data_IF_850191024080
#
_entry.id   IF_850191024080
#
_cell.length_a   1.000
_cell.length_b   1.000
_cell.length_c   1.000
_cell.angle_alpha   90.00
_cell.angle_beta   90.00
_cell.angle_gamma   90.00
#
_symmetry.space_group_name_H-M   'P 1'
#
loop_
_entity.id
_entity.type
_entity.pdbx_description
1 polymer ?
#
# COMPACT_ATOMS: atom_id res chain seq x y z
N UNK A 1 -0.63 15.78 -19.30
CA UNK A 1 0.19 15.30 -17.99
C UNK A 1 1.33 15.04 -18.15
N UNK A 2 2.34 15.33 -18.09
CA UNK A 2 3.52 14.27 -18.04
C UNK A 2 4.22 13.68 -16.71
N UNK A 3 4.68 12.53 -16.54
CA UNK A 3 4.77 11.83 -15.52
C UNK A 3 5.46 12.76 -14.50
N UNK A 4 6.31 13.66 -14.37
CA UNK A 4 6.94 14.61 -13.98
C UNK A 4 5.96 15.93 -13.16
N UNK A 5 5.00 16.43 -14.01
CA UNK A 5 3.88 17.49 -13.23
C UNK A 5 2.76 16.18 -12.59
N UNK A 6 2.77 15.27 -12.57
CA UNK A 6 1.97 14.17 -11.81
C UNK A 6 2.81 14.04 -10.49
N UNK A 7 4.09 13.80 -10.59
CA UNK A 7 4.88 13.87 -9.34
C UNK A 7 5.29 15.33 -8.48
N UNK A 8 5.32 16.36 -8.90
CA UNK A 8 5.45 17.49 -8.38
C UNK A 8 4.11 17.91 -7.65
N UNK A 9 3.08 17.25 -8.70
CA UNK A 9 1.52 17.46 -7.67
C UNK A 9 1.48 15.99 -6.89
N UNK A 10 1.83 15.49 -6.59
CA UNK A 10 2.09 14.67 -5.59
C UNK A 10 2.94 14.88 -4.44
N UNK A 11 3.77 16.22 -4.62
CA UNK A 11 4.98 15.88 -3.95
C UNK A 11 5.44 17.02 -3.19
N UNK A 12 4.02 17.72 -3.06
CA UNK A 12 4.10 18.98 -1.83
C UNK A 12 4.41 18.23 -0.63
N UNK A 13 5.42 19.27 -0.21
CA UNK A 13 5.79 19.32 1.15
C UNK A 13 4.90 20.03 2.01
N UNK A 14 4.55 19.07 3.63
CA UNK A 14 2.95 19.56 4.49
C UNK A 14 3.61 20.35 4.92
N UNK A 15 2.54 21.45 5.66
CA UNK A 15 2.72 22.68 6.07
C UNK A 15 3.48 22.62 7.28
N UNK A 16 3.95 23.60 7.76
CA UNK A 16 4.66 24.13 8.81
C UNK A 16 4.18 24.58 10.09
N UNK A 17 4.81 25.00 11.26
CA UNK A 17 3.92 25.68 12.43
C UNK A 17 3.94 27.13 12.26
N UNK A 18 5.08 27.39 10.95
CA UNK A 18 5.57 29.04 10.73
C UNK A 18 4.89 29.05 9.71
N UNK A 19 4.35 27.96 8.67
CA UNK A 19 3.43 28.14 6.99
C UNK A 19 2.64 27.12 7.19
N UNK A 20 1.29 27.43 8.02
CA UNK A 20 0.32 26.65 7.78
C UNK A 20 -0.25 26.42 6.22
N UNK A 21 -0.42 25.27 5.69
CA UNK A 21 -1.13 24.69 4.91
C UNK A 21 -2.48 26.01 4.65
N UNK A 22 -2.71 26.24 3.21
CA UNK A 22 -4.15 27.38 3.30
C UNK A 22 -5.47 26.11 2.88
N UNK A 23 -6.57 26.41 3.05
CA UNK A 23 -7.74 25.60 2.76
C UNK A 23 -7.54 24.97 1.12
N UNK A 24 -7.13 25.69 0.07
CA UNK A 24 -7.21 24.93 -1.08
C UNK A 24 -5.79 23.57 -0.93
N UNK A 25 -4.88 24.20 -0.88
CA UNK A 25 -3.85 23.05 -0.17
C UNK A 25 -3.70 21.97 0.44
N UNK A 26 -5.19 22.30 1.79
CA UNK A 26 -5.46 21.22 2.52
C UNK A 26 -6.28 20.28 1.43
N UNK A 27 -7.29 20.66 1.31
CA UNK A 27 -8.58 20.66 0.07
C UNK A 27 -8.23 19.54 -1.23
N UNK A 28 -6.75 19.65 -1.53
CA UNK A 28 -6.17 19.10 -2.62
C UNK A 28 -5.46 17.77 -1.75
N UNK A 29 -4.98 18.47 -0.75
CA UNK A 29 -3.83 17.31 -0.19
C UNK A 29 -4.87 16.19 0.84
N UNK A 30 -5.96 16.34 0.84
CA UNK A 30 -7.28 15.22 0.77
C UNK A 30 -7.76 14.14 0.04
N UNK A 31 -7.96 14.92 -1.58
CA UNK A 31 -7.91 14.06 -2.48
C UNK A 31 -6.67 13.26 -2.65
N UNK A 32 -5.55 13.68 -2.46
CA UNK A 32 -3.57 13.29 -2.69
C UNK A 32 -4.08 11.76 -2.04
N UNK A 33 -4.32 11.80 -0.69
CA UNK A 33 -4.13 11.53 0.20
C UNK A 33 -4.88 10.30 0.13
N UNK A 34 -6.03 10.12 -1.07
CA UNK A 34 -6.74 8.45 -1.15
C UNK A 34 -5.96 7.82 -2.10
N UNK A 35 -5.57 8.11 -2.86
CA UNK A 35 -4.06 7.60 -3.79
C UNK A 35 -3.56 7.34 -3.39
N UNK A 36 -2.64 8.02 -2.45
CA UNK A 36 -1.14 7.58 -1.50
C UNK A 36 -1.98 6.25 -0.57
N UNK A 37 -2.90 6.49 0.03
CA UNK A 37 -3.50 5.53 1.17
C UNK A 37 -3.64 4.09 0.45
N UNK A 38 -3.76 4.20 -1.30
CA UNK A 38 -3.93 3.28 -1.81
C UNK A 38 -2.57 2.47 -1.52
N UNK A 39 -1.38 3.13 -1.83
CA UNK A 39 0.15 2.31 -1.53
C UNK A 39 0.51 2.08 -0.17
N UNK A 40 0.05 2.90 0.90
CA UNK A 40 0.48 2.77 1.84
C UNK A 40 -0.06 1.51 2.65
N UNK A 41 -1.57 1.37 2.70
CA UNK A 41 -2.38 0.11 3.15
C UNK A 41 -1.77 -0.99 2.92
N UNK A 42 -1.44 -1.49 2.00
CA UNK A 42 -0.52 -2.68 1.88
C UNK A 42 0.65 -2.62 3.07
N UNK A 43 1.78 -1.64 3.23
CA UNK A 43 2.71 -1.39 3.31
C UNK A 43 2.53 -1.74 5.00
N UNK A 44 1.38 -0.82 6.10
CA UNK A 44 1.27 -0.96 7.00
C UNK A 44 0.57 -2.75 7.07
N UNK A 45 -0.31 -3.38 6.29
CA UNK A 45 0.28 -4.72 6.15
C UNK A 45 0.86 -5.77 6.52
N UNK A 46 1.64 -5.22 5.99
CA UNK A 46 3.35 -6.20 5.89
C UNK A 46 3.80 -5.73 7.42
N UNK A 47 3.63 -4.74 7.69
CA UNK A 47 4.40 -3.91 9.28
C UNK A 47 3.55 -4.53 10.17
N UNK A 48 2.44 -4.82 10.10
CA UNK A 48 1.70 -5.35 11.25
C UNK A 48 1.38 -7.19 11.21
N UNK A 49 1.23 -7.51 10.19
CA UNK A 49 0.75 -9.02 10.25
C UNK A 49 1.85 -9.94 9.61
N UNK A 50 2.83 -9.24 9.13
CA UNK A 50 4.19 -9.91 8.18
C UNK A 50 5.35 -9.73 8.90
N UNK A 51 5.58 -9.06 10.35
CA UNK A 51 6.45 -8.63 11.12
C UNK A 51 7.19 -7.72 10.69
N UNK A 52 7.41 -7.14 9.30
CA UNK A 52 8.40 -5.75 8.92
C UNK A 52 8.64 -5.03 9.65
N UNK A 53 7.61 -4.62 10.62
CA UNK A 53 7.99 -3.60 11.63
C UNK A 53 9.60 -3.80 12.65
N UNK A 54 9.66 -5.03 12.98
CA UNK A 54 10.35 -5.63 14.14
C UNK A 54 11.59 -6.45 13.39
N UNK A 55 12.14 -6.61 11.77
CA UNK A 55 12.95 -7.28 11.55
C UNK A 55 14.27 -6.54 11.68
N UNK A 56 15.37 -6.61 11.85
CA UNK A 56 17.08 -6.20 12.02
C UNK A 56 17.91 -6.80 11.34
N UNK A 57 17.31 -7.35 9.93
CA UNK A 57 18.44 -8.27 9.03
C UNK A 57 19.77 -6.61 8.32
N UNK A 58 20.38 -6.80 8.81
CA UNK A 58 22.13 -6.33 8.11
C UNK A 58 21.54 -6.34 6.56
N UNK A 59 21.17 -5.61 5.92
CA UNK A 59 21.65 -5.91 4.23
C UNK A 59 20.57 -5.78 3.54
N UNK A 60 20.50 -5.14 2.54
CA UNK A 60 19.10 -4.37 1.72
C UNK A 60 18.73 -5.73 0.93
N UNK A 61 19.58 -6.63 0.55
CA UNK A 61 19.04 -7.96 -0.30
C UNK A 61 18.28 -8.83 1.22
N UNK A 62 18.58 -8.68 2.12
CA UNK A 62 17.69 -9.79 3.38
C UNK A 62 16.16 -8.74 3.52
N UNK A 63 17.04 -7.50 3.52
CA UNK A 63 15.15 -6.67 3.54
C UNK A 63 14.40 -7.26 2.42
N UNK A 64 14.86 -7.03 1.13
CA UNK A 64 14.46 -6.65 -0.16
C UNK A 64 13.37 -8.31 -0.02
N UNK A 65 14.70 -9.41 0.20
CA UNK A 65 13.75 -10.94 0.22
C UNK A 65 12.32 -11.11 1.11
N UNK A 66 12.35 -10.59 2.10
CA UNK A 66 11.66 -10.57 3.60
C UNK A 66 10.11 -9.70 2.70
N UNK A 67 10.71 -8.65 2.36
CA UNK A 67 9.69 -7.95 2.10
C UNK A 67 8.98 -8.11 0.76
N UNK A 68 9.66 -8.73 -0.12
CA UNK A 68 8.93 -9.74 -1.30
C UNK A 68 8.00 -10.92 -1.01
N UNK A 69 8.70 -11.66 -0.30
CA UNK A 69 7.66 -12.96 0.64
C UNK A 69 6.79 -12.09 1.27
N UNK A 70 6.32 -11.18 2.13
CA UNK A 70 5.47 -10.67 2.20
C UNK A 70 4.35 -10.26 1.55
N UNK A 71 4.76 -9.59 0.69
CA UNK A 71 3.87 -9.16 -0.56
C UNK A 71 3.16 -10.07 -1.09
N UNK A 72 4.05 -11.17 -1.19
CA UNK A 72 3.67 -12.57 -1.94
C UNK A 72 2.69 -13.28 -1.21
N UNK A 73 2.70 -13.59 0.30
CA UNK A 73 1.41 -14.20 0.75
C UNK A 73 0.39 -13.18 1.22
N UNK A 74 0.53 -11.59 1.14
CA UNK A 74 -0.18 -11.19 1.20
C UNK A 74 -1.39 -11.23 0.31
N UNK A 75 -0.81 -11.14 -1.27
CA UNK A 75 -1.52 -11.37 -2.44
C UNK A 75 -2.02 -12.87 -2.26
N UNK A 76 -1.60 -13.63 -1.59
CA UNK A 76 -1.97 -15.00 -1.69
C UNK A 76 -3.54 -15.11 -0.88
N UNK A 77 -3.59 -14.47 0.46
CA UNK A 77 -4.45 -14.22 1.12
C UNK A 77 -5.28 -13.86 0.58
N UNK A 78 -5.58 -12.41 -0.01
CA UNK A 78 -6.30 -11.71 -0.80
C UNK A 78 -6.72 -12.34 -2.21
N UNK A 79 -6.42 -13.36 -2.63
CA UNK A 79 -6.77 -13.76 -3.58
C UNK A 79 -7.65 -14.64 -3.17
N UNK A 80 -7.38 -16.03 -1.62
CA UNK A 80 -7.70 -16.53 -1.12
C UNK A 80 -9.56 -15.92 -0.97
N UNK A 81 -9.38 -15.21 -0.52
CA UNK A 81 -10.50 -14.10 0.42
C UNK A 81 -11.34 -14.01 -1.17
N UNK A 82 -10.45 -13.76 -1.78
CA UNK A 82 -11.61 -12.93 -3.09
C UNK A 82 -12.47 -14.66 -3.30
N UNK A 83 -11.57 -15.81 -3.86
CA UNK A 83 -12.25 -17.12 -4.47
C UNK A 83 -13.29 -17.21 -3.34
N UNK A 84 -13.33 -16.91 -2.40
CA UNK A 84 -13.98 -17.77 -1.17
C UNK A 84 -15.44 -17.01 -0.94
N UNK A 85 -15.19 -15.48 -1.52
CA UNK A 85 -16.29 -14.91 -1.50
C UNK A 85 -17.10 -15.01 -2.76
N UNK A 86 -16.28 -14.88 -4.27
CA UNK A 86 -17.09 -14.61 -5.34
C UNK A 86 -16.41 -15.85 -6.25
N UNK A 87 -15.74 -16.83 -5.89
CA UNK A 87 -15.30 -17.31 -6.57
C UNK A 87 -16.88 -18.19 -6.50
N UNK A 88 -17.33 -18.62 -7.76
CA UNK A 88 -18.37 -19.55 -7.79
C UNK A 88 -17.35 -20.85 -8.49
N UNK A 89 -17.68 -21.72 -8.10
CA UNK A 89 -17.21 -23.24 -8.35
C UNK A 89 -17.66 -24.60 -7.47
N UNK A 90 -19.09 -24.48 -7.33
CA UNK A 90 -18.81 -25.64 -6.55
C UNK A 90 -18.61 -27.07 -7.42
N UNK A 91 -17.16 -27.33 -6.84
CA UNK A 91 -17.07 -28.83 -7.49
C UNK A 91 -18.20 -29.63 -7.76
N UNK A 92 -18.18 -29.53 -9.71
CA UNK A 92 -19.39 -30.47 -9.97
C UNK A 92 -18.63 -31.73 -9.97
N UNK A 93 -18.91 -32.80 -8.81
CA UNK A 93 -18.90 -33.96 -8.72
C UNK A 93 -19.73 -35.32 -10.18
N UNK A 94 -18.62 -35.74 -11.13
CA UNK A 94 -19.05 -36.04 -12.30
C UNK A 94 -18.61 -37.45 -11.70
N UNK A 95 -19.89 -37.79 -10.90
CA UNK A 95 -19.63 -39.92 -10.93
C UNK A 95 -19.97 -40.22 -11.83
#
# INVERSE_FOLDING_TARGET
MTKAENRQKILKRAGTLRKPLSKEDRTRTKEIAVTRAGGERPFATYKRHYGLARIRFMGLAKNATIYGLAAIAANIRKGTKFLVLYGVSKPYYTG
#
